data_IF_341322168669
#
_entry.id   IF_341322168669
#
_cell.length_a   1.000
_cell.length_b   1.000
_cell.length_c   1.000
_cell.angle_alpha   90.00
_cell.angle_beta   90.00
_cell.angle_gamma   90.00
#
_symmetry.space_group_name_H-M   'P 1'
#
loop_
_entity.id
_entity.type
_entity.pdbx_description
1 polymer ?
#
# COMPACT_ATOMS: atom_id res chain seq x y z
N UNK A 1 -19.81 12.92 3.18
CA UNK A 1 -20.35 14.18 2.84
C UNK A 1 -19.48 15.18 3.54
N UNK A 2 -20.49 15.48 4.68
CA UNK A 2 -20.18 16.84 5.80
C UNK A 2 -18.70 16.59 5.95
N UNK A 3 -18.05 15.45 6.37
CA UNK A 3 -16.37 16.00 6.75
C UNK A 3 -15.51 16.17 5.36
N UNK A 4 -15.87 15.51 4.26
CA UNK A 4 -15.43 16.06 2.97
C UNK A 4 -15.41 17.56 2.46
N UNK A 5 -16.88 18.12 2.89
CA UNK A 5 -16.95 19.43 2.53
C UNK A 5 -16.18 20.43 3.93
N UNK A 6 -15.90 19.53 4.97
CA UNK A 6 -15.18 20.32 6.35
C UNK A 6 -13.45 20.12 6.13
N UNK A 7 -13.34 19.34 5.04
CA UNK A 7 -11.94 19.18 4.53
C UNK A 7 -11.56 18.10 5.96
N UNK A 8 -12.20 17.44 6.33
CA UNK A 8 -11.67 16.48 7.48
C UNK A 8 -11.36 15.37 7.25
N UNK A 9 -11.78 14.68 6.13
CA UNK A 9 -11.22 13.46 5.66
C UNK A 9 -9.96 13.36 5.50
N UNK A 10 -8.80 14.11 4.85
CA UNK A 10 -7.55 15.03 4.65
C UNK A 10 -6.98 16.17 4.74
N UNK A 11 -7.26 16.12 6.53
CA UNK A 11 -7.39 17.22 6.63
C UNK A 11 -5.72 18.23 6.68
N UNK A 12 -4.73 17.07 6.15
CA UNK A 12 -3.25 17.80 5.40
C UNK A 12 -3.05 18.23 4.46
N UNK A 13 -3.83 17.57 3.37
CA UNK A 13 -4.23 18.53 2.21
C UNK A 13 -4.55 19.57 1.72
N UNK A 14 -4.13 20.88 1.02
CA UNK A 14 -4.66 21.93 0.51
C UNK A 14 -5.79 22.05 0.55
N UNK A 15 -6.85 23.31 0.76
CA UNK A 15 -7.71 23.74 0.25
C UNK A 15 -7.58 23.54 -1.65
N UNK A 16 -9.20 22.79 -2.06
CA UNK A 16 -10.02 22.85 -1.27
C UNK A 16 -10.31 21.67 -0.91
N UNK A 17 -9.56 20.28 -0.75
CA UNK A 17 -10.14 19.47 -0.50
C UNK A 17 -9.71 18.79 1.11
N UNK A 18 -8.81 19.93 1.58
CA UNK A 18 -8.00 19.47 2.96
C UNK A 18 -8.43 21.01 3.65
N UNK A 19 -7.71 20.92 4.53
CA UNK A 19 -7.93 21.99 5.55
C UNK A 19 -5.60 22.82 5.65
N UNK A 20 -5.07 22.19 5.38
CA UNK A 20 -3.96 22.58 5.53
C UNK A 20 -3.33 22.23 6.94
N UNK A 21 -3.74 21.45 7.58
CA UNK A 21 -3.56 21.17 8.57
C UNK A 21 -2.03 20.44 8.69
N UNK A 22 -1.60 21.43 10.13
CA UNK A 22 -0.61 21.08 10.51
C UNK A 22 -0.67 19.90 11.53
N UNK A 23 0.28 18.92 11.98
CA UNK A 23 0.49 17.51 12.66
C UNK A 23 -0.42 17.67 13.92
N UNK A 24 -0.10 18.90 14.61
CA UNK A 24 -1.04 18.86 15.86
C UNK A 24 -2.47 19.20 16.00
N UNK A 25 -3.13 19.75 14.58
CA UNK A 25 -4.55 19.71 14.36
C UNK A 25 -4.93 19.00 13.89
N UNK A 26 -3.95 17.96 12.78
CA UNK A 26 -4.59 16.22 12.68
C UNK A 26 -4.53 15.87 13.26
N UNK A 27 -3.89 15.27 14.95
CA UNK A 27 -4.01 14.68 16.27
C UNK A 27 -5.38 15.18 16.50
N UNK A 28 -5.80 16.07 17.14
CA UNK A 28 -6.93 16.85 17.34
C UNK A 28 -7.82 16.68 16.29
N UNK A 29 -8.13 16.20 15.15
CA UNK A 29 -9.14 16.12 13.97
C UNK A 29 -9.46 14.73 14.53
N UNK A 30 -8.32 13.98 14.91
CA UNK A 30 -8.37 12.66 14.96
C UNK A 30 -8.86 12.44 16.13
N UNK A 31 -8.65 12.82 17.02
CA UNK A 31 -9.33 12.57 18.27
C UNK A 31 -10.64 13.11 18.72
N UNK A 32 -11.15 14.17 18.35
CA UNK A 32 -12.45 14.61 17.87
C UNK A 32 -13.00 13.86 17.22
N UNK A 33 -13.28 13.51 16.29
CA UNK A 33 -13.61 12.06 15.50
C UNK A 33 -13.74 10.70 16.38
N UNK A 34 -12.59 10.15 17.08
CA UNK A 34 -13.38 8.93 17.53
C UNK A 34 -13.87 9.55 19.08
N UNK A 35 -13.49 10.54 19.38
CA UNK A 35 -14.56 11.19 20.20
C UNK A 35 -16.18 10.82 19.69
N UNK A 36 -16.65 11.35 19.02
CA UNK A 36 -17.96 11.60 18.46
C UNK A 36 -18.11 9.90 17.64
N UNK A 37 -17.30 8.92 17.47
CA UNK A 37 -17.42 7.90 16.80
C UNK A 37 -17.89 7.63 15.37
N UNK A 38 -16.99 9.19 14.74
CA UNK A 38 -17.22 8.92 13.19
C UNK A 38 -15.84 8.98 12.57
N UNK A 39 -16.03 7.70 11.54
CA UNK A 39 -15.20 7.05 11.01
C UNK A 39 -15.07 7.88 9.47
N UNK A 40 -13.84 8.09 9.12
CA UNK A 40 -13.72 8.81 7.72
C UNK A 40 -13.62 7.79 6.58
N UNK A 41 -14.00 7.30 5.53
CA UNK A 41 -13.84 6.68 4.38
C UNK A 41 -12.82 6.01 4.22
N UNK A 42 -12.69 4.82 4.27
CA UNK A 42 -11.34 3.74 3.99
C UNK A 42 -10.69 4.29 3.03
N UNK A 43 -10.22 4.97 2.40
CA UNK A 43 -9.85 5.67 0.90
C UNK A 43 -8.85 4.44 -0.01
N UNK A 44 -8.54 3.37 0.72
CA UNK A 44 -7.46 2.43 -0.47
C UNK A 44 -6.67 3.07 -1.31
N UNK A 45 -6.93 2.64 -2.28
CA UNK A 45 -6.01 3.01 -3.66
C UNK A 45 -6.21 4.68 -4.04
N UNK A 46 -7.59 4.95 -3.70
CA UNK A 46 -7.70 6.03 -3.54
C UNK A 46 -7.33 7.17 -2.73
N UNK A 47 -6.84 6.54 -1.99
CA UNK A 47 -5.46 7.57 -0.93
C UNK A 47 -4.28 8.18 -1.77
N UNK A 48 -4.01 7.46 -2.70
CA UNK A 48 -3.02 7.69 -3.80
C UNK A 48 -3.48 8.15 -5.08
N UNK A 49 -4.64 7.76 -5.41
CA UNK A 49 -5.41 7.88 -6.98
C UNK A 49 -5.33 9.42 -6.44
N UNK A 50 -6.60 9.72 -5.50
CA UNK A 50 -7.14 11.09 -5.92
C UNK A 50 -6.16 12.30 -5.04
N UNK A 51 -4.64 11.95 -4.38
CA UNK A 51 -3.96 13.32 -4.62
C UNK A 51 -2.97 13.11 -5.93
N UNK A 52 -2.50 12.48 -6.44
CA UNK A 52 -2.25 11.87 -7.92
C UNK A 52 -3.47 13.01 -9.15
N UNK A 53 -4.06 12.93 -8.85
CA UNK A 53 -5.51 13.60 -9.70
C UNK A 53 -5.36 15.28 -9.10
N UNK A 54 -5.15 15.38 -8.20
CA UNK A 54 -5.35 16.81 -7.42
C UNK A 54 -4.20 17.57 -7.76
N UNK A 55 -3.29 16.69 -8.20
CA UNK A 55 -1.66 17.68 -8.53
C UNK A 55 -1.78 17.55 -10.06
N UNK A 56 -2.19 16.51 -10.95
CA UNK A 56 -1.80 16.45 -12.31
C UNK A 56 -2.86 16.37 -13.10
N UNK A 57 -4.02 16.66 -12.56
CA UNK A 57 -5.50 16.64 -13.40
C UNK A 57 -5.79 17.46 -13.58
N UNK A 58 -6.73 18.07 -14.40
CA UNK A 58 -7.25 19.19 -14.60
C UNK A 58 -8.72 19.18 -13.76
N UNK A 59 -8.69 20.54 -13.41
CA UNK A 59 -9.97 21.18 -12.58
C UNK A 59 -11.15 20.32 -12.65
N UNK A 60 -12.05 19.79 -14.02
CA UNK A 60 -12.79 19.05 -14.51
C UNK A 60 -12.53 17.90 -14.00
N UNK A 61 -11.37 16.99 -14.33
CA UNK A 61 -11.32 15.73 -13.60
C UNK A 61 -10.85 15.91 -12.06
N UNK A 62 -10.23 16.85 -11.17
CA UNK A 62 -10.13 16.68 -9.79
C UNK A 62 -11.99 17.13 -9.54
N UNK A 63 -12.53 17.04 -10.11
CA UNK A 63 -14.33 17.70 -9.51
C UNK A 63 -14.62 16.40 -9.72
N UNK A 64 -14.47 15.71 -10.86
CA UNK A 64 -14.83 14.58 -11.14
C UNK A 64 -14.62 13.63 -10.11
N UNK A 65 -13.13 13.22 -10.30
CA UNK A 65 -12.63 12.06 -9.33
C UNK A 65 -11.93 12.53 -7.53
N UNK A 66 -11.86 13.41 -7.46
CA UNK A 66 -11.33 13.78 -6.34
C UNK A 66 -12.35 13.30 -4.83
N UNK A 67 -12.99 14.45 -5.42
CA UNK A 67 -14.34 14.74 -4.19
C UNK A 67 -15.07 13.35 -4.11
N UNK A 68 -15.58 12.00 -5.43
CA UNK A 68 -16.21 11.00 -4.81
C UNK A 68 -15.65 10.05 -4.45
N UNK A 69 -14.33 10.54 -4.09
CA UNK A 69 -13.23 9.13 -3.55
C UNK A 69 -13.05 9.38 -2.32
N UNK A 70 -13.17 10.98 -1.66
CA UNK A 70 -13.24 11.47 -0.18
C UNK A 70 -14.50 11.06 0.13
N UNK A 71 -15.47 11.02 -0.62
CA UNK A 71 -17.20 10.63 -0.10
C UNK A 71 -16.94 9.37 0.20
N UNK A 72 -16.23 8.44 -0.91
CA UNK A 72 -16.40 6.74 -0.56
C UNK A 72 -17.59 6.34 -1.32
N UNK A 73 -17.80 7.56 -2.48
CA UNK A 73 -18.79 7.12 -3.62
C UNK A 73 -18.63 6.36 -4.53
N UNK A 74 -16.83 6.39 -4.98
CA UNK A 74 -16.20 5.91 -6.01
C UNK A 74 -14.43 5.20 -5.39
N UNK A 75 -14.46 3.63 -5.41
CA UNK A 75 -13.62 3.10 -5.22
C UNK A 75 -12.67 2.72 -6.66
N UNK A 76 -11.11 2.54 -6.15
CA UNK A 76 -10.03 2.56 -6.92
C UNK A 76 -8.98 1.15 -7.33
N UNK A 77 -8.98 0.65 -8.04
CA UNK A 77 -7.51 -0.02 -8.19
C UNK A 77 -6.29 0.22 -8.88
N UNK A 78 -5.57 -0.02 -8.59
CA UNK A 78 -3.88 0.23 -9.68
C UNK A 78 -3.72 -0.89 -10.50
N UNK A 79 -3.65 -0.05 -11.89
CA UNK A 79 -3.66 -1.02 -12.92
C UNK A 79 -2.19 -0.96 -13.41
N UNK A 80 -1.08 -1.13 -12.87
CA UNK A 80 0.56 -0.96 -13.26
C UNK A 80 1.08 -1.64 -13.71
N UNK A 81 1.14 -2.96 -12.39
CA UNK A 81 1.88 -4.11 -13.18
C UNK A 81 1.70 -5.06 -13.84
N UNK A 82 2.58 -5.78 -14.67
CA UNK A 82 1.97 -6.80 -15.82
C UNK A 82 2.85 -7.97 -15.48
N UNK A 83 2.72 -8.94 -16.05
CA UNK A 83 3.20 -9.80 -15.73
C UNK A 83 4.77 -10.20 -16.18
N UNK A 84 5.03 -9.22 -17.46
CA UNK A 84 6.65 -9.42 -17.64
C UNK A 84 6.93 -7.98 -16.97
N UNK A 85 6.50 -7.03 -16.31
CA UNK A 85 6.49 -5.46 -15.91
C UNK A 85 6.27 -5.22 -14.41
N UNK A 86 7.00 -5.59 -13.21
CA UNK A 86 7.04 -5.47 -11.65
C UNK A 86 7.86 -4.43 -11.33
N UNK A 87 9.52 -4.98 -11.06
CA UNK A 87 10.42 -3.35 -11.05
C UNK A 87 10.62 -2.69 -11.81
N UNK A 88 10.85 -3.47 -13.08
CA UNK A 88 10.90 -2.53 -14.17
C UNK A 88 9.64 -2.11 -14.52
N UNK A 89 9.18 -1.32 -13.96
CA UNK A 89 7.70 -0.85 -14.27
C UNK A 89 7.38 -0.14 -15.81
N UNK A 90 9.00 0.27 -16.32
CA UNK A 90 8.97 1.23 -17.35
C UNK A 90 9.11 0.36 -18.46
N UNK A 91 9.13 -1.12 -18.35
CA UNK A 91 9.35 -1.86 -19.16
C UNK A 91 7.52 -2.69 -19.66
N UNK A 92 6.39 -1.97 -19.18
CA UNK A 92 5.51 -1.74 -19.16
C UNK A 92 4.63 -1.98 -20.87
N UNK A 93 4.27 -3.31 -21.22
CA UNK A 93 3.44 -3.44 -22.67
C UNK A 93 2.05 -3.09 -23.20
N UNK A 94 1.09 -3.13 -22.06
CA UNK A 94 -0.22 -2.78 -22.31
C UNK A 94 -0.47 -1.49 -23.28
N UNK A 95 -0.92 -1.50 -24.33
CA UNK A 95 -1.14 -0.16 -25.31
C UNK A 95 -2.13 0.63 -24.95
N UNK A 96 -1.76 1.67 -25.55
CA UNK A 96 -2.88 2.59 -25.47
C UNK A 96 -2.64 3.68 -26.90
N UNK A 97 -4.03 3.27 -27.72
CA UNK A 97 -3.73 3.99 -29.31
C UNK A 97 -5.03 4.63 -29.54
N UNK A 98 -4.97 5.87 -29.78
CA UNK A 98 -6.23 6.69 -30.19
C UNK A 98 -6.66 6.64 -31.75
N UNK A 99 -7.88 6.74 -31.67
CA UNK A 99 -8.86 6.24 -32.75
C UNK A 99 -10.13 7.78 -32.46
N UNK A 100 -9.99 8.48 -33.57
CA UNK A 100 -10.81 9.82 -33.37
C UNK A 100 -10.95 10.69 -31.72
N UNK A 101 -12.02 10.59 -31.26
CA UNK A 101 -11.80 11.22 -29.81
C UNK A 101 -11.48 9.89 -28.55
N UNK A 102 -10.99 8.69 -28.43
CA UNK A 102 -11.29 7.87 -27.81
C UNK A 102 -10.07 7.34 -27.80
N UNK A 103 -9.18 7.05 -26.39
CA UNK A 103 -8.28 5.60 -26.79
C UNK A 103 -8.75 4.26 -26.31
N UNK A 104 -8.09 3.18 -27.41
CA UNK A 104 -8.52 2.08 -27.22
C UNK A 104 -7.29 1.40 -26.67
N UNK A 105 -7.61 0.60 -25.76
CA UNK A 105 -6.43 -0.02 -24.42
C UNK A 105 -6.81 -1.42 -24.84
N UNK A 106 -5.67 -2.14 -25.01
CA UNK A 106 -5.33 -3.23 -24.72
C UNK A 106 -4.09 -3.89 -24.33
N UNK A 107 -4.17 -5.14 -23.64
CA UNK A 107 -3.20 -5.25 -21.99
C UNK A 107 -3.85 -6.38 -21.26
N UNK A 108 -2.85 -6.43 -20.43
CA UNK A 108 -2.97 -7.17 -18.83
C UNK A 108 -1.84 -6.49 -18.28
N UNK A 109 -3.31 -6.45 -16.83
CA UNK A 109 -2.39 -6.16 -15.52
C UNK A 109 -2.70 -7.04 -14.61
N UNK A 110 -1.68 -7.11 -13.27
CA UNK A 110 -1.68 -8.14 -12.64
C UNK A 110 -1.46 -7.64 -11.05
N UNK A 111 -1.96 -8.22 -10.12
CA UNK A 111 -1.92 -7.90 -8.86
C UNK A 111 -2.43 -6.92 -8.39
N UNK A 112 -3.52 -6.35 -8.95
CA UNK A 112 -4.51 -5.23 -8.64
C UNK A 112 -5.38 -5.51 -7.47
N UNK A 113 -5.05 -4.98 -6.34
CA UNK A 113 -5.68 -5.25 -5.41
C UNK A 113 -7.36 -4.81 -5.40
N UNK A 114 -8.42 -5.28 -5.09
CA UNK A 114 -9.54 -5.12 -5.43
C UNK A 114 -9.95 -4.54 -6.45
N UNK A 115 -9.70 -5.13 -7.93
CA UNK A 115 -10.08 -4.50 -8.70
C UNK A 115 -11.72 -5.25 -9.46
N UNK A 116 -11.78 -6.48 -8.92
CA UNK A 116 -13.37 -6.37 -8.56
C UNK A 116 -14.23 -6.40 -8.19
N UNK A 117 -14.02 -5.14 -7.13
CA UNK A 117 -14.75 -4.23 -6.68
C UNK A 117 -14.66 -2.35 -6.88
N UNK A 118 -13.60 -2.38 -7.97
CA UNK A 118 -13.07 -0.91 -8.24
C UNK A 118 -14.43 -0.13 -9.28
N UNK A 119 -14.31 1.35 -9.10
CA UNK A 119 -14.96 2.08 -10.36
C UNK A 119 -14.42 2.51 -11.07
N UNK A 120 -13.11 2.74 -10.64
CA UNK A 120 -12.09 3.19 -11.62
C UNK A 120 -10.40 2.52 -11.61
N UNK A 121 -10.34 2.40 -11.94
CA UNK A 121 -8.33 1.93 -12.25
C UNK A 121 -7.29 3.28 -12.76
N UNK A 122 -6.68 3.67 -11.86
CA UNK A 122 -5.34 4.08 -12.15
C UNK A 122 -4.30 3.58 -13.02
N UNK A 123 -4.17 3.72 -14.77
CA UNK A 123 -4.00 3.18 -15.40
C UNK A 123 -2.61 3.25 -16.03
N UNK A 124 -1.36 2.60 -15.90
CA UNK A 124 -0.42 3.04 -17.25
C UNK A 124 -0.41 2.41 -18.63
N UNK A 125 -0.06 2.95 -19.28
CA UNK A 125 -0.37 2.46 -20.93
C UNK A 125 1.01 2.97 -21.70
N UNK A 126 1.49 2.57 -22.88
CA UNK A 126 1.97 2.68 -24.01
C UNK A 126 1.53 3.28 -24.78
N UNK A 127 1.71 4.99 -24.83
CA UNK A 127 1.27 5.49 -26.06
C UNK A 127 2.65 5.84 -27.04
N UNK A 128 3.27 5.58 -27.09
CA UNK A 128 4.51 6.10 -28.02
C UNK A 128 5.52 4.87 -27.54
N UNK A 129 5.89 3.99 -28.35
CA UNK A 129 6.99 2.37 -28.50
C UNK A 129 8.72 2.92 -29.40
N UNK A 130 8.20 4.25 -30.07
CA UNK A 130 9.22 4.74 -30.64
C UNK A 130 10.91 5.12 -29.94
N UNK A 131 9.78 6.06 -28.56
CA UNK A 131 10.95 6.41 -27.38
C UNK A 131 11.72 5.53 -26.42
N UNK A 132 12.33 6.26 -25.50
CA UNK A 132 12.95 5.54 -24.61
C UNK A 132 11.61 5.08 -23.24
N UNK A 133 12.12 4.05 -22.65
CA UNK A 133 11.10 3.25 -21.85
C UNK A 133 10.28 4.14 -20.88
N UNK A 134 10.79 5.29 -20.33
CA UNK A 134 9.82 6.53 -19.73
C UNK A 134 9.49 7.29 -20.06
N UNK A 135 9.45 7.56 -21.70
CA UNK A 135 8.84 8.93 -22.17
C UNK A 135 7.73 8.27 -23.15
N UNK A 136 7.14 6.97 -23.56
CA UNK A 136 5.73 6.93 -24.39
C UNK A 136 5.00 6.39 -23.42
N UNK A 137 5.10 6.58 -22.31
CA UNK A 137 4.22 6.41 -21.09
C UNK A 137 3.26 7.05 -20.69
N UNK A 138 1.84 7.28 -20.49
CA UNK A 138 0.56 7.63 -20.64
C UNK A 138 -0.06 7.20 -19.49
N UNK A 139 -0.85 8.25 -18.56
CA UNK A 139 -1.32 7.78 -17.31
C UNK A 139 -3.16 7.81 -17.56
N UNK A 140 -3.80 7.20 -17.34
CA UNK A 140 -5.19 7.32 -17.39
C UNK A 140 -6.00 6.89 -16.53
N UNK A 141 -7.20 7.68 -16.27
CA UNK A 141 -8.40 6.45 -15.55
C UNK A 141 -9.09 5.43 -16.14
N UNK A 142 -9.26 4.65 -15.87
CA UNK A 142 -9.63 3.55 -16.53
C UNK A 142 -11.03 3.40 -15.99
N UNK A 143 -12.56 3.30 -16.58
CA UNK A 143 -13.67 2.53 -15.73
C UNK A 143 -13.41 1.65 -15.71
N UNK A 144 -13.90 1.00 -14.68
CA UNK A 144 -13.73 -0.43 -14.64
C UNK A 144 -14.69 -1.82 -15.11
N UNK A 145 -15.66 -0.94 -14.62
CA UNK A 145 -16.92 -1.30 -15.21
C UNK A 145 -17.81 -1.23 -17.16
N UNK A 146 -17.04 -1.76 -17.88
CA UNK A 146 -17.36 -1.46 -19.37
C UNK A 146 -16.85 -2.55 -20.28
N UNK A 147 -17.40 -2.96 -21.65
CA UNK A 147 -16.73 -3.59 -22.53
C UNK A 147 -15.78 -3.92 -22.67
N UNK A 148 -14.81 -4.63 -23.25
CA UNK A 148 -13.47 -4.82 -23.06
C UNK A 148 -12.98 -5.03 -22.12
N UNK A 149 -13.12 -4.97 -20.76
CA UNK A 149 -12.38 -4.69 -18.97
C UNK A 149 -12.79 -6.58 -18.30
N UNK A 150 -12.11 -6.92 -18.24
CA UNK A 150 -12.59 -8.53 -17.99
C UNK A 150 -10.88 -8.72 -16.81
N UNK A 151 -11.97 -8.65 -15.20
CA UNK A 151 -11.35 -8.72 -14.14
C UNK A 151 -11.51 -10.22 -13.82
N UNK A 152 -10.31 -10.99 -13.33
CA UNK A 152 -10.38 -12.22 -12.57
C UNK A 152 -9.75 -12.41 -11.29
N UNK A 153 -10.25 -12.63 -10.25
CA UNK A 153 -9.40 -13.26 -9.62
C UNK A 153 -8.59 -13.80 -9.69
N UNK A 154 -7.21 -13.62 -9.09
CA UNK A 154 -6.04 -14.30 -8.37
C UNK A 154 -5.63 -15.27 -7.11
N UNK A 155 -5.63 -16.15 -7.30
CA UNK A 155 -5.25 -17.12 -6.05
C UNK A 155 -4.23 -17.19 -5.98
N UNK A 156 -3.84 -17.04 -4.28
CA UNK A 156 -2.70 -16.40 -3.64
C UNK A 156 -2.48 -17.79 -3.05
N UNK A 157 -0.69 -18.08 -2.66
CA UNK A 157 -0.47 -19.34 -1.79
C UNK A 157 -1.78 -19.57 -0.36
N UNK A 158 -1.91 -18.70 -0.12
CA UNK A 158 -2.12 -18.50 1.24
C UNK A 158 -3.44 -18.49 1.43
N UNK A 159 -4.64 -19.31 0.01
CA UNK A 159 -6.01 -18.97 -0.35
C UNK A 159 -6.40 -18.16 -0.23
N UNK A 160 -5.80 -16.97 -0.56
CA UNK A 160 -7.05 -15.59 -0.22
C UNK A 160 -7.16 -15.53 -1.77
N UNK A 161 -7.56 -14.38 -2.41
CA UNK A 161 -8.17 -13.64 -3.50
C UNK A 161 -8.26 -12.53 -3.65
N UNK A 162 -7.26 -11.80 -3.03
CA UNK A 162 -7.55 -10.21 -2.90
C UNK A 162 -6.77 -9.31 -4.10
N UNK A 163 -6.22 -10.14 -4.93
CA UNK A 163 -5.65 -9.84 -5.97
C UNK A 163 -6.28 -10.37 -6.98
N UNK A 164 -6.46 -9.42 -8.39
CA UNK A 164 -6.86 -9.80 -9.67
C UNK A 164 -5.50 -9.42 -10.23
N UNK A 165 -6.09 -10.32 -11.57
CA UNK A 165 -5.34 -10.08 -13.14
C UNK A 165 -6.49 -8.93 -13.61
N UNK A 166 -6.10 -8.58 -14.66
CA UNK A 166 -7.17 -7.33 -15.59
C UNK A 166 -6.82 -7.84 -16.92
N UNK A 167 -7.44 -8.16 -17.75
CA UNK A 167 -7.94 -7.88 -19.18
C UNK A 167 -8.22 -6.86 -19.70
N UNK A 168 -7.76 -5.99 -20.78
CA UNK A 168 -8.11 -5.31 -21.73
C UNK A 168 -8.14 -5.62 -22.85
N UNK A 169 -9.42 -5.70 -23.50
CA UNK A 169 -9.63 -6.01 -25.12
C UNK A 169 -10.19 -5.01 -25.62
N UNK A 170 -9.50 -4.12 -26.29
CA UNK A 170 -10.51 -2.67 -26.91
C UNK A 170 -11.37 -1.85 -26.06
N UNK A 171 -10.76 -1.86 -24.58
CA UNK A 171 -11.51 -1.08 -23.83
C UNK A 171 -11.26 0.62 -24.70
N UNK A 172 -12.68 0.75 -24.10
CA UNK A 172 -12.61 2.44 -24.84
C UNK A 172 -12.52 3.49 -23.70
N UNK A 173 -11.53 4.65 -23.80
CA UNK A 173 -11.66 5.77 -23.06
C UNK A 173 -12.00 7.17 -23.65
N UNK A 174 -12.61 8.01 -23.47
CA UNK A 174 -12.76 9.50 -23.43
C UNK A 174 -11.39 10.05 -23.48
N UNK A 175 -10.87 10.88 -24.37
CA UNK A 175 -9.48 11.93 -24.13
C UNK A 175 -9.46 12.50 -23.23
N UNK A 176 -10.39 13.05 -22.45
CA UNK A 176 -10.05 13.28 -21.32
C UNK A 176 -10.22 12.63 -20.17
N UNK A 177 -9.89 11.39 -19.86
CA UNK A 177 -9.21 10.60 -18.94
C UNK A 177 -7.64 10.01 -18.91
N UNK A 178 -7.40 11.04 -19.53
CA UNK A 178 -5.52 11.04 -19.53
C UNK A 178 -5.00 12.35 -18.42
N UNK A 179 -4.75 11.95 -17.39
CA UNK A 179 -4.10 12.93 -15.72
C UNK A 179 -2.79 13.34 -16.48
N UNK A 180 -2.65 14.55 -16.55
CA UNK A 180 -0.92 14.79 -16.78
C UNK A 180 -1.22 14.91 -18.58
N UNK A 181 -0.13 14.98 -18.90
CA UNK A 181 0.21 15.25 -20.87
C UNK A 181 0.31 13.59 -20.92
N UNK A 182 0.07 13.55 -22.25
CA UNK A 182 0.10 12.14 -22.77
C UNK A 182 1.73 11.64 -23.64
N UNK A 183 2.02 10.86 -23.06
CA UNK A 183 3.45 10.90 -23.00
C UNK A 183 5.09 11.04 -22.14
N UNK A 184 3.86 11.92 -20.80
CA UNK A 184 4.98 12.12 -19.84
C UNK A 184 3.85 11.84 -18.20
N UNK A 185 3.20 9.70 -18.81
CA UNK A 185 2.34 9.77 -17.87
C UNK A 185 3.64 9.00 -16.61
N UNK A 186 4.81 9.01 -16.58
CA UNK A 186 5.82 8.53 -15.98
C UNK A 186 6.48 9.24 -14.74
N UNK A 187 6.17 10.26 -14.78
CA UNK A 187 6.40 11.44 -13.82
C UNK A 187 5.09 11.60 -12.91
N UNK A 188 3.89 11.15 -13.33
CA UNK A 188 2.54 10.89 -12.96
C UNK A 188 2.52 9.90 -11.87
N UNK A 189 3.06 8.76 -12.20
CA UNK A 189 3.32 7.51 -11.87
C UNK A 189 4.08 7.40 -10.56
N UNK A 190 5.27 8.34 -10.57
CA UNK A 190 6.34 8.35 -9.77
C UNK A 190 5.78 9.05 -8.64
N UNK A 191 4.97 10.37 -8.91
CA UNK A 191 3.93 10.87 -7.71
C UNK A 191 2.95 10.02 -6.86
N UNK A 192 2.26 9.29 -7.70
CA UNK A 192 1.46 7.66 -7.41
C UNK A 192 2.34 7.34 -6.31
N UNK A 193 3.43 6.56 -6.57
CA UNK A 193 4.12 5.74 -5.92
C UNK A 193 4.94 6.84 -4.41
N UNK A 194 4.86 7.54 -4.91
CA UNK A 194 5.43 8.34 -3.36
C UNK A 194 4.15 8.83 -2.61
N UNK A 195 2.96 8.75 -2.92
CA UNK A 195 1.56 8.45 -2.15
C UNK A 195 1.43 7.24 -1.57
N UNK A 196 1.67 6.45 -2.24
CA UNK A 196 1.59 4.72 -1.86
C UNK A 196 2.45 4.56 -0.50
N UNK A 197 3.58 5.09 -0.97
CA UNK A 197 4.37 4.73 0.07
C UNK A 197 4.11 5.52 1.62
N UNK A 198 3.17 6.75 1.48
CA UNK A 198 3.06 7.81 2.55
C UNK A 198 2.04 6.71 3.35
N UNK A 199 1.15 6.35 2.82
CA UNK A 199 -0.10 5.27 3.31
C UNK A 199 0.08 4.59 3.99
N UNK A 200 1.38 3.65 3.40
CA UNK A 200 1.66 2.40 4.22
C UNK A 200 2.15 2.49 5.90
N UNK A 201 2.35 4.50 6.48
CA UNK A 201 2.89 4.52 7.26
C UNK A 201 1.80 4.83 8.27
N UNK A 202 0.70 4.90 7.69
CA UNK A 202 -1.09 5.25 8.80
C UNK A 202 -1.39 4.35 9.33
N UNK A 203 -1.09 3.11 8.93
CA UNK A 203 -1.39 2.18 9.98
C UNK A 203 -0.56 1.64 11.04
N UNK A 204 -0.52 2.45 11.81
CA UNK A 204 0.56 1.67 13.12
C UNK A 204 -0.73 2.10 13.86
N UNK A 205 0.13 0.58 15.05
CA UNK A 205 -1.27 0.54 16.44
C UNK A 205 -1.23 1.49 17.45
N UNK A 206 -2.49 2.35 17.71
CA UNK A 206 -2.07 3.05 18.65
C UNK A 206 -1.70 2.54 19.56
N UNK A 207 0.08 3.74 20.17
CA UNK A 207 0.42 3.87 21.36
C UNK A 207 -0.79 3.96 22.56
N UNK A 208 -0.98 2.99 22.85
CA UNK A 208 -1.75 2.74 24.38
C UNK A 208 -1.37 3.21 25.55
N UNK A 209 -1.27 4.45 26.37
CA UNK A 209 -1.16 4.84 27.63
C UNK A 209 -1.68 5.07 28.08
N UNK A 210 -3.33 4.68 27.84
CA UNK A 210 -4.53 5.24 28.96
C UNK A 210 -5.64 4.43 28.53
N UNK A 211 -6.22 4.58 29.62
CA UNK A 211 -7.29 3.70 29.52
C UNK A 211 -8.79 4.36 28.89
N UNK A 212 -8.48 5.23 28.54
CA UNK A 212 -9.65 5.85 28.02
C UNK A 212 -10.49 5.06 26.83
N UNK A 213 -11.76 5.71 26.62
CA UNK A 213 -12.24 4.97 25.34
C UNK A 213 -11.87 4.86 24.03
N UNK A 214 -11.33 5.88 23.73
CA UNK A 214 -10.77 6.00 22.44
C UNK A 214 -9.81 5.13 22.23
N UNK A 215 -9.14 4.48 23.47
CA UNK A 215 -7.84 3.96 23.01
C UNK A 215 -8.35 2.50 22.84
N UNK A 216 -9.80 1.86 24.29
CA UNK A 216 -10.58 0.76 23.62
C UNK A 216 -10.96 0.69 22.23
N UNK A 217 -11.57 1.53 22.04
CA UNK A 217 -12.25 1.58 20.71
C UNK A 217 -11.13 1.30 19.32
N UNK A 218 -10.04 2.22 19.29
CA UNK A 218 -8.87 1.70 18.96
C UNK A 218 -8.95 0.53 18.94
N UNK A 219 -8.70 -0.42 19.54
CA UNK A 219 -7.87 -1.55 20.38
C UNK A 219 -9.04 -2.87 19.31
N UNK A 220 -10.52 -2.61 19.21
CA UNK A 220 -11.34 -3.01 19.17
C UNK A 220 -11.42 -3.07 17.57
N UNK A 221 -11.27 -1.63 17.27
CA UNK A 221 -10.73 -1.70 15.44
C UNK A 221 -9.96 -2.58 15.28
N UNK A 222 -8.75 -2.21 15.86
CA UNK A 222 -7.46 -3.21 15.43
C UNK A 222 -7.57 -4.35 15.17
N UNK A 223 -8.47 -4.99 16.31
CA UNK A 223 -8.92 -6.73 16.69
C UNK A 223 -9.55 -6.67 15.46
N UNK A 224 -10.36 -6.30 15.09
CA UNK A 224 -11.52 -6.42 13.77
C UNK A 224 -10.48 -6.21 12.22
N UNK A 225 -9.66 -5.04 12.41
CA UNK A 225 -8.99 -5.11 11.41
C UNK A 225 -7.84 -6.40 11.02
N UNK A 226 -7.54 -6.57 12.11
CA UNK A 226 -6.61 -7.82 12.30
C UNK A 226 -7.43 -9.64 12.01
N UNK A 227 -8.74 -9.28 12.33
CA UNK A 227 -9.16 -10.79 11.99
C UNK A 227 -9.77 -10.46 10.31
N UNK A 228 -10.42 -9.12 9.91
CA UNK A 228 -11.07 -9.39 8.64
C UNK A 228 -10.09 -9.39 7.54
N UNK A 229 -8.59 -8.97 7.77
CA UNK A 229 -7.65 -8.68 7.06
C UNK A 229 -6.82 -9.92 6.94
N UNK A 230 -6.91 -11.07 7.42
CA UNK A 230 -5.87 -11.75 7.88
C UNK A 230 -4.31 -11.88 6.84
N UNK A 231 -4.33 -12.10 5.27
CA UNK A 231 -3.31 -12.30 4.60
C UNK A 231 -2.21 -10.67 4.71
N UNK A 232 -2.84 -9.43 5.13
CA UNK A 232 -2.00 -8.21 5.17
C UNK A 232 -1.33 -8.82 6.70
N UNK A 233 -2.01 -9.27 7.81
CA UNK A 233 -1.08 -9.32 9.29
C UNK A 233 -0.69 -10.51 9.17
N UNK A 234 -0.23 -11.58 8.43
CA UNK A 234 0.16 -12.55 8.46
C UNK A 234 1.34 -12.43 7.33
N UNK A 235 1.68 -11.22 6.48
CA UNK A 235 2.74 -11.28 5.66
C UNK A 235 3.45 -10.07 6.16
N UNK A 236 3.01 -9.28 7.22
CA UNK A 236 3.67 -8.85 8.24
C UNK A 236 4.59 -9.32 9.28
N UNK A 237 4.54 -10.80 9.01
CA UNK A 237 4.98 -12.12 10.55
C UNK A 237 4.43 -12.25 11.21
N UNK A 238 3.07 -11.41 11.99
CA UNK A 238 2.80 -11.36 12.90
C UNK A 238 3.60 -11.32 14.37
N UNK A 239 4.39 -10.43 14.49
CA UNK A 239 5.30 -10.43 15.67
C UNK A 239 4.79 -10.24 16.86
N UNK A 240 3.04 -9.75 16.78
CA UNK A 240 2.16 -9.64 18.37
C UNK A 240 2.42 -10.96 18.72
N UNK A 241 2.19 -12.26 17.77
CA UNK A 241 1.82 -13.80 18.77
C UNK A 241 3.43 -14.12 19.35
N UNK A 242 4.32 -13.68 18.59
CA UNK A 242 5.49 -14.18 18.88
C UNK A 242 5.52 -14.99 20.50
N UNK A 243 5.88 -13.63 21.61
CA UNK A 243 6.33 -13.76 22.82
C UNK A 243 5.01 -14.23 23.84
N UNK A 244 3.56 -14.31 23.26
CA UNK A 244 2.67 -14.72 23.61
C UNK A 244 2.70 -16.14 23.28
N UNK A 245 2.66 -16.89 22.84
CA UNK A 245 3.15 -18.30 22.15
C UNK A 245 4.40 -18.89 22.02
N UNK A 246 5.83 -17.94 22.29
CA UNK A 246 6.76 -18.59 22.93
C UNK A 246 6.76 -19.33 24.81
N UNK A 247 6.17 -18.26 25.30
CA UNK A 247 5.69 -18.37 26.71
C UNK A 247 4.77 -19.33 26.74
N UNK A 248 3.69 -19.29 25.88
CA UNK A 248 2.71 -20.86 25.97
C UNK A 248 3.16 -22.19 26.10
N UNK A 249 4.48 -22.11 24.96
CA UNK A 249 4.86 -23.39 25.09
C UNK A 249 5.84 -23.58 26.05
N UNK A 250 5.99 -22.72 26.74
CA UNK A 250 7.49 -23.09 27.82
C UNK A 250 8.92 -23.10 27.36
N UNK A 251 9.31 -22.34 25.84
CA UNK A 251 10.03 -22.02 25.47
C UNK A 251 11.18 -20.86 25.66
N UNK A 252 10.94 -20.17 26.72
CA UNK A 252 11.73 -19.39 27.30
C UNK A 252 13.00 -19.90 27.88
N UNK A 253 13.41 -21.14 28.15
CA UNK A 253 14.29 -21.76 28.41
C UNK A 253 15.57 -21.98 27.49
N UNK A 254 14.87 -22.46 25.90
CA UNK A 254 15.83 -22.64 24.54
C UNK A 254 16.47 -21.08 24.31
N UNK A 255 17.97 -21.20 24.77
CA UNK A 255 18.86 -19.87 24.46
C UNK A 255 19.01 -19.27 23.09
N UNK A 256 18.31 -20.06 21.95
CA UNK A 256 18.23 -19.92 20.46
C UNK A 256 17.03 -19.38 20.12
N UNK A 257 16.29 -19.47 20.73
CA UNK A 257 15.19 -18.95 20.10
C UNK A 257 14.45 -17.82 20.91
N UNK A 258 15.57 -17.58 22.39
CA UNK A 258 15.46 -16.51 23.15
C UNK A 258 16.29 -15.29 21.92
N UNK A 259 17.43 -15.85 21.60
CA UNK A 259 17.89 -14.63 20.90
C UNK A 259 17.04 -14.04 19.43
N UNK A 260 16.59 -14.84 18.94
CA UNK A 260 15.98 -14.73 17.83
C UNK A 260 14.84 -14.19 18.04
N UNK A 261 13.82 -14.16 18.81
CA UNK A 261 12.95 -13.41 19.42
C UNK A 261 13.12 -12.16 19.98
N UNK A 262 14.75 -12.17 20.84
CA UNK A 262 14.98 -10.75 21.52
C UNK A 262 15.59 -9.85 20.37
N UNK A 263 16.22 -10.41 19.07
CA UNK A 263 16.37 -9.76 17.80
C UNK A 263 15.11 -9.02 17.26
N UNK A 264 14.09 -9.71 17.25
CA UNK A 264 13.25 -9.31 15.97
C UNK A 264 12.33 -8.18 17.18
N UNK A 265 12.42 -8.19 18.57
CA UNK A 265 11.92 -7.28 19.04
C UNK A 265 12.59 -5.95 19.16
N UNK A 266 14.17 -6.35 19.58
CA UNK A 266 14.94 -5.01 18.92
C UNK A 266 14.91 -3.84 17.83
N UNK A 267 14.81 -5.10 16.66
CA UNK A 267 14.77 -4.83 15.05
C UNK A 267 13.62 -3.77 15.62
N UNK A 268 11.94 -4.22 15.33
CA UNK A 268 10.79 -3.61 15.83
C UNK A 268 10.96 -2.49 16.60
N UNK A 269 11.81 -2.21 17.77
CA UNK A 269 12.06 -0.77 18.37
C UNK A 269 12.79 0.00 18.16
N UNK A 270 13.91 -0.42 17.28
CA UNK A 270 14.47 0.37 16.27
C UNK A 270 14.16 1.07 15.12
N UNK A 271 13.33 0.51 14.26
CA UNK A 271 12.29 0.52 13.18
C UNK A 271 11.45 1.78 13.81
N UNK A 272 10.81 1.49 15.13
CA UNK A 272 10.18 2.63 15.37
C UNK A 272 10.75 3.94 16.00
N UNK A 273 11.51 3.90 16.61
CA UNK A 273 12.65 5.31 16.41
C UNK A 273 12.76 5.45 15.34
N UNK A 274 13.44 5.18 14.19
CA UNK A 274 13.86 5.59 12.83
C UNK A 274 12.77 6.56 12.14
N UNK A 275 11.03 5.56 12.30
CA UNK A 275 10.26 6.42 11.55
C UNK A 275 9.27 7.87 12.73
N UNK A 276 9.96 7.79 14.17
CA UNK A 276 9.91 8.82 15.43
C UNK A 276 10.76 10.40 14.27
N UNK A 277 12.04 9.83 14.23
CA UNK A 277 13.14 10.33 13.60
C UNK A 277 12.64 10.90 12.40
N UNK A 278 12.01 10.21 11.28
CA UNK A 278 11.66 11.01 10.45
C UNK A 278 10.40 11.77 10.43
N UNK A 279 9.62 11.20 11.48
CA UNK A 279 8.67 12.51 11.63
C UNK A 279 8.92 13.81 12.10
N UNK A 280 9.54 13.70 13.11
CA UNK A 280 10.34 14.71 13.67
C UNK A 280 10.82 15.95 12.65
N UNK A 281 11.79 15.03 12.49
CA UNK A 281 12.71 15.74 10.98
C UNK A 281 11.56 16.58 9.95
N UNK A 282 9.98 15.95 9.35
CA UNK A 282 9.64 16.51 8.90
C UNK A 282 8.68 17.74 9.26
N UNK A 283 8.67 17.65 10.83
CA UNK A 283 7.83 18.66 11.52
C UNK A 283 8.70 19.86 11.44
N UNK A 284 9.83 19.75 11.79
CA UNK A 284 11.31 20.91 11.35
C UNK A 284 11.69 21.56 10.01
N UNK A 285 10.68 20.93 8.96
CA UNK A 285 10.42 21.38 7.76
C UNK A 285 11.79 20.87 6.94
N UNK A 286 12.59 19.49 7.08
CA UNK A 286 13.52 19.23 6.63
C UNK A 286 12.65 18.17 5.66
N UNK A 287 13.09 18.12 4.08
CA UNK A 287 12.64 17.50 3.01
C UNK A 287 12.40 15.85 2.90
N UNK A 288 11.24 15.38 2.65
CA UNK A 288 11.44 13.61 2.72
C UNK A 288 12.80 12.87 2.09
N UNK A 289 13.64 12.26 3.13
CA UNK A 289 14.87 11.44 2.38
C UNK A 289 14.11 9.82 1.90
N UNK A 290 15.21 8.98 2.05
CA UNK A 290 15.15 7.64 1.87
C UNK A 290 14.61 6.84 3.03
N UNK A 291 14.20 7.65 4.14
CA UNK A 291 13.47 6.79 5.12
C UNK A 291 12.68 5.75 4.96
N UNK A 292 11.57 6.31 3.85
CA UNK A 292 10.69 5.27 3.63
C UNK A 292 11.08 3.43 3.02
N UNK A 293 12.43 3.46 2.67
CA UNK A 293 12.52 2.92 1.98
C UNK A 293 13.88 1.97 3.13
N UNK A 294 14.25 2.51 4.12
CA UNK A 294 14.92 2.26 5.27
C UNK A 294 13.33 1.56 6.12
N UNK A 295 12.56 1.82 6.42
CA UNK A 295 11.17 1.49 6.98
C UNK A 295 10.99 0.26 6.27
N UNK A 296 10.51 -0.01 4.73
CA UNK A 296 10.41 -1.10 3.92
C UNK A 296 11.54 -2.27 4.71
N UNK A 297 12.48 -1.96 4.20
CA UNK A 297 13.39 -2.95 3.87
C UNK A 297 13.16 -3.67 5.92
N UNK A 298 13.35 -2.88 6.75
CA UNK A 298 13.11 -3.34 7.85
C UNK A 298 11.66 -4.11 8.58
N UNK A 299 10.71 -3.74 8.05
CA UNK A 299 9.63 -4.58 7.66
C UNK A 299 9.51 -6.06 7.02
N UNK A 300 9.99 -5.67 5.87
CA UNK A 300 10.37 -6.73 5.02
C UNK A 300 11.38 -7.90 6.09
N UNK A 301 12.32 -7.35 6.66
CA UNK A 301 13.43 -8.48 7.54
C UNK A 301 13.03 -8.99 8.63
N UNK A 302 11.88 -8.04 9.86
CA UNK A 302 11.47 -8.44 10.42
C UNK A 302 10.22 -9.50 10.38
N UNK A 303 9.33 -9.48 9.36
CA UNK A 303 8.80 -10.59 8.81
C UNK A 303 9.09 -11.77 8.40
N UNK A 304 10.40 -11.62 7.41
CA UNK A 304 10.81 -12.94 7.47
C UNK A 304 11.89 -13.86 8.63
N UNK A 305 12.39 -12.89 9.65
CA UNK A 305 12.70 -13.45 10.84
C UNK A 305 11.61 -13.98 11.69
N UNK A 306 10.24 -13.05 11.75
CA UNK A 306 9.53 -13.43 12.56
C UNK A 306 8.29 -15.14 12.11
N UNK A 307 8.54 -14.84 10.92
CA UNK A 307 7.84 -16.37 10.36
C UNK A 307 8.89 -17.52 10.42
N UNK A 308 9.94 -17.26 10.01
CA UNK A 308 11.32 -18.38 11.06
C UNK A 308 10.77 -19.04 12.66
N UNK A 309 10.75 -17.67 13.17
CA UNK A 309 10.41 -18.05 14.50
C UNK A 309 9.06 -18.18 14.78
N UNK A 310 8.21 -17.95 14.58
CA UNK A 310 6.96 -18.73 14.07
C UNK A 310 7.29 -20.26 14.23
N UNK A 311 7.59 -20.89 13.08
CA UNK A 311 8.02 -22.13 12.13
C UNK A 311 9.04 -22.34 13.63
N UNK A 312 9.90 -22.31 13.88
CA UNK A 312 10.57 -22.96 15.07
C UNK A 312 9.94 -22.75 16.53
N UNK A 313 8.93 -22.22 17.02
CA UNK A 313 7.52 -22.03 17.84
C UNK A 313 7.13 -23.26 17.75
N UNK A 314 6.56 -23.42 16.98
CA UNK A 314 5.03 -24.54 16.46
C UNK A 314 5.99 -25.89 16.01
N UNK A 315 7.16 -25.95 15.79
CA UNK A 315 7.85 -27.08 15.43
C UNK A 315 6.50 -27.69 14.41
N UNK A 316 6.34 -28.96 14.10
CA UNK A 316 5.48 -29.54 13.36
C UNK A 316 4.06 -29.10 13.28
N UNK A 317 3.35 -28.60 13.96
CA UNK A 317 2.28 -27.90 13.81
C UNK A 317 2.43 -26.59 12.56
N UNK A 318 3.65 -26.16 12.80
CA UNK A 318 3.41 -24.95 11.89
C UNK A 318 3.55 -25.47 10.33
N UNK A 319 3.24 -26.59 9.86
CA UNK A 319 2.13 -27.30 8.57
C UNK A 319 1.34 -27.62 8.56
N UNK A 320 0.68 -27.47 9.68
CA UNK A 320 -1.08 -27.63 9.93
C UNK A 320 -1.43 -26.24 9.21
N UNK A 321 -3.11 -26.22 8.45
CA UNK A 321 -3.19 -25.56 7.70
C UNK A 321 -4.95 -26.02 8.50
N UNK A 322 -5.76 -24.61 8.58
CA UNK A 322 -7.59 -24.58 8.92
C UNK A 322 -7.59 -24.47 9.87
N UNK A 323 -9.27 -24.05 9.99
CA UNK A 323 -9.55 -23.81 11.31
C UNK A 323 -9.08 -24.73 12.71
N UNK A 324 -9.21 -26.20 12.46
CA UNK A 324 -9.05 -27.01 13.58
C UNK A 324 -7.49 -27.41 14.00
N UNK A 325 -6.87 -26.88 13.34
CA UNK A 325 -5.48 -26.85 13.29
C UNK A 325 -4.41 -25.83 14.32
N UNK A 326 -3.48 -25.98 15.01
CA UNK A 326 -2.72 -25.23 16.35
C UNK A 326 -3.00 -23.52 15.77
N UNK A 327 -3.33 -23.26 16.44
CA UNK A 327 -3.46 -21.72 16.00
C UNK A 327 -4.50 -20.77 15.07
N UNK A 328 -5.29 -21.89 14.88
CA UNK A 328 -5.89 -21.57 13.63
C UNK A 328 -5.29 -22.21 11.99
N UNK A 329 -4.23 -22.60 11.82
CA UNK A 329 -3.08 -22.78 11.03
C UNK A 329 -2.38 -21.72 10.44
N UNK A 330 -2.39 -20.22 11.74
CA UNK A 330 -1.66 -19.27 11.45
C UNK A 330 -0.43 -19.21 10.97
N UNK A 331 0.48 -20.33 11.72
CA UNK A 331 1.67 -19.94 11.00
C UNK A 331 2.51 -20.83 10.29
N UNK A 332 1.17 -21.69 9.37
CA UNK A 332 1.32 -22.67 7.68
C UNK A 332 0.98 -20.88 6.91
N UNK A 333 0.20 -19.96 7.47
CA UNK A 333 -0.16 -19.03 6.47
C UNK A 333 0.93 -17.46 6.67
N UNK A 334 1.21 -17.59 7.93
CA UNK A 334 2.51 -16.62 8.32
C UNK A 334 3.26 -17.11 6.87
N UNK A 335 3.97 -17.84 7.34
CA UNK A 335 4.79 -18.79 6.36
C UNK A 335 5.10 -18.73 4.63
N UNK A 336 3.52 -19.14 4.65
CA UNK A 336 3.54 -18.39 2.78
C UNK A 336 2.93 -16.93 2.09
N UNK A 337 2.59 -16.39 3.60
CA UNK A 337 2.40 -14.75 2.99
C UNK A 337 3.47 -14.24 3.14
N UNK A 338 4.33 -14.08 4.11
CA UNK A 338 6.06 -13.30 4.19
C UNK A 338 6.62 -13.19 3.29
N UNK A 339 6.63 -13.69 2.13
CA UNK A 339 7.75 -13.54 1.18
C UNK A 339 6.97 -12.16 0.58
N UNK A 340 5.54 -12.15 0.17
CA UNK A 340 4.92 -10.80 -0.22
C UNK A 340 5.23 -9.73 -0.17
N UNK A 341 5.64 -9.55 1.66
CA UNK A 341 5.91 -8.34 2.08
C UNK A 341 7.88 -8.34 1.06
N UNK A 342 8.63 -9.05 0.86
CA UNK A 342 9.53 -8.61 0.12
C UNK A 342 9.78 -8.37 -1.00
N UNK A 343 8.36 -8.24 -1.68
CA UNK A 343 8.07 -8.08 -2.89
C UNK A 343 7.02 -6.87 -3.42
N UNK A 344 6.11 -6.74 -3.13
CA UNK A 344 5.24 -5.59 -3.26
C UNK A 344 6.06 -4.28 -2.17
N UNK A 345 5.52 -3.39 -2.85
CA UNK A 345 6.05 -2.40 -2.59
C UNK A 345 7.09 -1.46 -2.99
N UNK A 346 7.41 -2.18 -4.15
CA UNK A 346 9.14 -1.97 -4.12
C UNK A 346 10.10 -2.99 -3.86
N UNK A 347 10.60 -3.78 -4.58
CA UNK A 347 11.07 -5.08 -3.93
C UNK A 347 12.27 -5.05 -3.22
N UNK A 348 12.88 -5.57 -2.26
CA UNK A 348 14.13 -5.42 -1.28
C UNK A 348 15.39 -4.87 -2.05
N UNK A 349 15.70 -5.20 -3.41
CA UNK A 349 16.18 -4.88 -4.57
C UNK A 349 16.35 -3.34 -4.78
N UNK A 350 15.04 -2.89 -5.47
CA UNK A 350 15.07 -1.47 -5.41
C UNK A 350 15.14 -0.86 -4.53
N UNK A 351 14.55 -1.37 -2.95
CA UNK A 351 14.87 -0.25 -2.08
C UNK A 351 16.27 0.10 -1.74
N UNK A 352 16.86 -1.33 -1.48
CA UNK A 352 19.00 -1.19 -1.63
C UNK A 352 19.82 -0.29 -2.44
N UNK A 353 18.80 -0.17 -3.63
CA UNK A 353 19.07 0.20 -5.02
C UNK A 353 18.42 2.02 -4.71
N UNK A 354 17.43 2.24 -4.02
CA UNK A 354 17.20 3.60 -3.69
C UNK A 354 18.06 4.35 -2.35
N UNK A 355 17.90 3.88 -1.41
CA UNK A 355 19.08 3.74 -0.16
C UNK A 355 20.90 3.89 -0.62
N UNK A 356 21.24 3.54 -2.03
CA UNK A 356 22.59 3.34 -2.15
C UNK A 356 22.55 4.07 -3.09
N UNK A 357 21.70 4.87 -4.24
CA UNK A 357 22.03 6.03 -4.78
C UNK A 357 21.56 6.98 -4.69
N UNK A 358 20.61 7.19 -3.76
CA UNK A 358 19.97 8.42 -3.14
C UNK A 358 20.54 9.08 -1.45
N UNK A 359 20.46 7.78 -0.61
CA UNK A 359 21.30 8.28 0.24
C UNK A 359 23.05 8.30 0.69
N UNK A 360 23.50 7.22 -0.34
CA UNK A 360 24.95 7.13 -0.11
C UNK A 360 25.78 7.74 -1.26
N UNK A 361 24.80 7.98 -2.37
CA UNK A 361 25.41 8.67 -3.76
C UNK A 361 26.18 8.01 -4.32
N UNK A 362 25.92 6.83 -4.68
CA UNK A 362 26.43 5.41 -5.30
C UNK A 362 26.09 5.71 -6.23
N UNK A 363 27.16 4.95 -7.63
CA UNK A 363 26.58 5.53 -9.02
C UNK A 363 26.05 4.51 -8.86
N UNK A 364 24.65 4.61 -10.21
CA UNK A 364 23.63 3.55 -10.85
C UNK A 364 24.42 2.83 -11.42
N UNK A 365 23.51 1.71 -11.39
CA UNK A 365 23.90 0.44 -12.32
C UNK A 365 23.44 0.88 -13.85
N UNK A 366 24.58 0.48 -14.58
CA UNK A 366 24.65 1.24 -16.21
C UNK A 366 23.52 0.09 -16.77
N UNK A 367 23.24 0.99 -17.78
CA UNK A 367 21.64 0.45 -18.20
C UNK A 367 21.74 -0.25 -19.92
#
# INVERSE_FOLDING_TARGET
>A
TALADAGLIVPNWPTPWGRGAGAVEQVVIDEELRRVRVRAPHLQVGAWAAPTIAAHGTPSQQERWVRPTLTGEINWCQLFSEPGAGSDLAGLSAKATLDGDEWIINGQKVWNTSAHHADYGILLARTDSSVSKHHGITYFVLPMKQDGVMVRPLAQMNYHSSFNEVFMTDARLPKDFVVGDVNAGWTVALATLAHERRFGNIVSRPKVNTGGRAVQEALIEYTEYMETYKWYPQRAGRVDLLVPQFTERNLNTDPTLRQDVARILAMQKVSGWTADRARAARELGKPPGAEGSVGKLAMSTIARLASLAHGRIAGADGMLMGPDSPAAGMVAEVLVSVPGQSIAGGTDEIQHNILGERMLGLPREPQ
#
